data_IF_637370296532
#
_entry.id   IF_637370296532
#
_cell.length_a   1.000
_cell.length_b   1.000
_cell.length_c   1.000
_cell.angle_alpha   90.00
_cell.angle_beta   90.00
_cell.angle_gamma   90.00
#
_symmetry.space_group_name_H-M   'P 1'
#
loop_
_entity.id
_entity.type
_entity.pdbx_description
1 polymer ?
#
# COMPACT_ATOMS: atom_id res chain seq x y z
N UNK A 1 18.70 -53.90 -65.93
CA UNK A 1 18.18 -54.50 -64.67
C UNK A 1 18.81 -53.01 -64.25
N UNK A 2 17.53 -52.22 -63.96
CA UNK A 2 17.88 -51.34 -63.49
C UNK A 2 17.73 -50.89 -61.53
N UNK A 3 18.30 -50.85 -61.28
CA UNK A 3 18.64 -50.49 -59.52
C UNK A 3 17.97 -49.42 -58.85
N UNK A 4 16.67 -49.25 -58.28
CA UNK A 4 15.73 -48.55 -57.84
C UNK A 4 16.93 -48.37 -56.34
N UNK A 5 17.61 -47.09 -55.75
CA UNK A 5 18.13 -46.50 -54.38
C UNK A 5 16.98 -45.97 -53.83
N UNK A 6 16.27 -46.01 -53.02
CA UNK A 6 15.65 -45.32 -51.99
C UNK A 6 16.16 -44.37 -50.68
N UNK A 7 16.36 -43.44 -50.67
CA UNK A 7 17.09 -42.32 -50.07
C UNK A 7 15.84 -42.56 -49.12
N UNK A 8 16.29 -42.74 -47.62
CA UNK A 8 15.09 -42.50 -46.33
C UNK A 8 15.91 -41.56 -45.42
N UNK A 9 15.13 -40.19 -45.60
CA UNK A 9 15.44 -39.10 -45.40
C UNK A 9 14.82 -39.19 -43.77
N UNK A 10 15.83 -39.02 -42.61
CA UNK A 10 15.16 -39.22 -41.41
C UNK A 10 15.17 -37.83 -41.00
N UNK A 11 13.96 -37.41 -40.61
CA UNK A 11 13.80 -35.82 -40.07
C UNK A 11 13.73 -35.78 -38.46
N UNK A 12 15.02 -35.85 -37.99
CA UNK A 12 14.88 -35.03 -36.66
C UNK A 12 14.02 -33.91 -36.12
N UNK A 13 13.27 -34.04 -35.63
CA UNK A 13 12.45 -33.43 -35.00
C UNK A 13 12.87 -32.90 -34.04
N UNK A 14 13.77 -31.88 -33.61
CA UNK A 14 14.24 -31.06 -32.59
C UNK A 14 13.03 -30.06 -31.68
N UNK A 15 12.34 -31.14 -30.72
CA UNK A 15 11.66 -30.65 -29.56
C UNK A 15 12.07 -29.49 -28.65
N UNK A 16 12.09 -28.40 -29.13
CA UNK A 16 12.62 -27.27 -28.17
C UNK A 16 11.46 -27.49 -26.88
N UNK A 17 11.69 -27.74 -25.78
CA UNK A 17 11.11 -28.25 -24.26
C UNK A 17 11.49 -26.45 -24.34
N UNK A 18 10.98 -25.47 -23.86
CA UNK A 18 10.81 -24.52 -23.32
C UNK A 18 10.97 -24.73 -22.01
N UNK A 19 12.19 -25.13 -21.18
CA UNK A 19 11.74 -24.59 -19.63
C UNK A 19 11.75 -23.57 -19.23
N UNK A 20 10.63 -23.72 -18.54
CA UNK A 20 9.95 -22.13 -17.99
C UNK A 20 11.12 -21.98 -16.88
N UNK A 21 12.07 -20.95 -16.89
CA UNK A 21 12.84 -21.08 -15.52
C UNK A 21 11.63 -20.33 -14.52
N UNK A 22 11.12 -21.02 -13.80
CA UNK A 22 10.28 -20.95 -12.68
C UNK A 22 11.47 -19.32 -11.89
N UNK A 23 11.20 -18.56 -12.28
CA UNK A 23 11.75 -17.33 -11.53
C UNK A 23 11.64 -17.55 -9.90
N UNK A 24 12.69 -18.36 -8.57
CA UNK A 24 12.48 -18.32 -7.82
C UNK A 24 12.85 -16.70 -7.22
N UNK A 25 10.87 -16.21 -7.26
CA UNK A 25 10.96 -15.10 -6.13
C UNK A 25 11.19 -15.10 -4.92
N UNK A 26 11.58 -16.42 -4.17
CA UNK A 26 12.12 -17.00 -2.87
C UNK A 26 11.62 -15.76 -1.60
N UNK A 27 10.59 -14.29 -1.91
CA UNK A 27 10.44 -13.88 -0.80
C UNK A 27 10.00 -14.85 0.62
N UNK A 28 10.54 -14.02 1.70
CA UNK A 28 9.86 -15.04 2.84
C UNK A 28 10.13 -14.07 3.96
N UNK A 29 9.72 -13.92 5.34
CA UNK A 29 9.85 -13.02 6.46
C UNK A 29 11.44 -13.24 6.85
N UNK A 30 12.17 -12.12 6.72
CA UNK A 30 13.57 -12.55 6.78
C UNK A 30 13.85 -12.28 8.57
N UNK A 31 12.76 -11.23 9.31
CA UNK A 31 13.12 -11.25 10.75
C UNK A 31 11.93 -10.39 10.95
N UNK A 32 11.91 -9.88 12.63
CA UNK A 32 10.70 -9.38 13.04
C UNK A 32 11.01 -8.11 14.16
N UNK A 33 10.49 -7.35 14.30
CA UNK A 33 10.81 -6.10 14.77
C UNK A 33 9.52 -6.17 16.20
N UNK A 34 9.95 -6.08 17.28
CA UNK A 34 9.02 -5.77 18.41
C UNK A 34 8.89 -4.95 18.74
N UNK A 35 7.26 -4.50 19.14
CA UNK A 35 7.48 -3.12 19.66
C UNK A 35 6.06 -3.03 21.07
N UNK A 36 6.94 -2.83 21.95
CA UNK A 36 6.12 -3.12 23.66
C UNK A 36 5.18 -2.07 23.80
N UNK A 37 4.59 -0.88 22.90
CA UNK A 37 3.77 -0.41 23.36
C UNK A 37 1.91 -0.80 22.81
N UNK A 38 1.15 -0.45 23.59
CA UNK A 38 -0.20 -1.06 23.32
C UNK A 38 -1.02 -0.12 22.27
N UNK A 39 -1.97 -0.37 21.45
CA UNK A 39 -3.27 0.10 21.08
C UNK A 39 -2.78 -1.07 19.19
N UNK A 40 -3.72 -0.24 18.46
CA UNK A 40 -4.19 -0.63 17.33
C UNK A 40 -3.12 0.07 16.12
N UNK A 41 -3.09 -0.58 14.86
CA UNK A 41 -1.86 -0.05 14.10
C UNK A 41 -2.81 -0.09 12.43
N UNK A 42 -2.19 0.79 11.95
CA UNK A 42 -2.40 1.01 10.59
C UNK A 42 -1.32 1.08 9.73
N UNK A 43 -1.08 2.53 8.75
CA UNK A 43 0.11 2.45 8.06
C UNK A 43 1.31 1.91 8.69
N UNK A 44 2.33 2.09 7.91
CA UNK A 44 3.74 2.30 8.36
C UNK A 44 4.17 2.91 6.92
N UNK A 45 5.53 3.48 7.33
CA UNK A 45 5.97 4.51 6.15
C UNK A 45 7.87 4.18 5.90
N UNK A 46 8.40 3.96 5.67
CA UNK A 46 9.80 4.29 5.53
C UNK A 46 10.14 5.53 5.11
N UNK A 47 11.31 6.54 6.18
CA UNK A 47 11.31 7.86 6.38
C UNK A 47 12.60 8.07 5.09
N UNK A 48 12.21 9.33 4.88
CA UNK A 48 13.01 9.34 3.62
C UNK A 48 14.14 9.68 3.51
N UNK A 49 15.06 8.82 3.70
CA UNK A 49 16.62 8.29 3.65
C UNK A 49 17.22 8.94 4.83
N UNK A 50 16.42 8.74 5.98
CA UNK A 50 16.83 8.56 7.49
C UNK A 50 17.07 7.61 8.01
N UNK A 51 16.88 6.11 7.57
CA UNK A 51 17.20 4.41 8.11
C UNK A 51 15.95 4.60 9.27
N UNK A 52 15.03 5.24 8.57
CA UNK A 52 13.72 5.07 10.31
C UNK A 52 12.32 4.62 9.69
N UNK A 53 12.21 3.62 10.48
CA UNK A 53 10.56 3.09 9.92
C UNK A 53 9.63 4.44 10.76
N UNK A 54 8.34 4.81 10.44
CA UNK A 54 7.32 5.37 11.32
C UNK A 54 6.15 4.34 10.90
N UNK A 55 5.64 3.95 12.45
CA UNK A 55 5.03 3.09 12.53
C UNK A 55 3.80 3.63 13.42
N UNK A 56 2.09 3.92 12.66
CA UNK A 56 1.15 4.52 13.56
C UNK A 56 0.95 3.27 14.41
N UNK A 57 0.57 3.59 15.68
CA UNK A 57 0.07 2.94 16.77
C UNK A 57 -0.39 3.53 18.05
N UNK A 58 -1.93 3.63 17.73
CA UNK A 58 -2.78 3.91 18.64
C UNK A 58 -3.34 5.38 18.79
N UNK A 59 -2.11 6.01 19.25
CA UNK A 59 -2.59 7.29 19.91
C UNK A 59 -0.92 8.53 19.44
N UNK A 60 -0.42 7.64 19.40
CA UNK A 60 1.54 7.80 18.87
C UNK A 60 1.99 6.96 17.41
N UNK A 61 2.77 7.67 16.99
CA UNK A 61 4.06 7.22 16.15
C UNK A 61 5.09 6.56 16.75
N UNK A 62 5.53 5.32 16.78
CA UNK A 62 6.32 4.46 16.71
C UNK A 62 7.32 4.88 15.93
N UNK A 63 8.78 5.30 16.10
CA UNK A 63 9.64 5.33 15.12
C UNK A 63 10.93 4.63 15.71
N UNK A 64 11.37 3.72 14.87
CA UNK A 64 12.05 2.56 14.90
C UNK A 64 13.46 2.57 13.77
N UNK A 65 14.62 2.49 14.45
CA UNK A 65 15.61 2.21 13.06
C UNK A 65 15.69 0.70 12.25
N UNK A 66 15.60 1.34 10.92
CA UNK A 66 14.91 0.59 9.53
C UNK A 66 15.32 -0.83 10.02
N UNK A 67 17.23 -0.76 10.20
CA UNK A 67 18.01 -2.16 10.45
C UNK A 67 17.70 -2.86 11.10
N UNK A 68 17.92 -2.63 12.59
CA UNK A 68 18.12 -2.70 13.90
C UNK A 68 16.38 -3.23 14.62
N UNK A 69 15.68 -2.45 13.84
CA UNK A 69 14.47 -2.67 14.60
C UNK A 69 14.41 -1.58 16.30
N UNK A 70 15.21 -1.16 16.67
CA UNK A 70 15.70 -0.87 18.06
C UNK A 70 14.98 0.64 18.03
N UNK A 71 13.94 1.21 18.84
CA UNK A 71 13.23 2.44 19.37
C UNK A 71 13.82 3.76 19.03
N UNK A 72 14.16 4.25 18.33
CA UNK A 72 14.56 5.69 18.17
C UNK A 72 14.19 7.05 18.59
N UNK A 73 12.37 6.68 18.48
CA UNK A 73 11.56 7.67 18.97
C UNK A 73 10.19 8.02 19.15
N UNK A 74 9.09 8.47 19.50
CA UNK A 74 8.10 8.69 19.55
C UNK A 74 7.81 9.60 18.97
N UNK A 75 6.32 10.19 18.06
CA UNK A 75 5.46 11.07 17.85
C UNK A 75 4.24 10.78 18.62
N UNK A 76 4.19 12.19 19.97
CA UNK A 76 3.02 11.41 20.70
C UNK A 76 1.97 12.74 20.42
N UNK A 77 0.68 12.40 20.47
CA UNK A 77 -0.51 13.25 20.93
C UNK A 77 -1.52 13.34 19.23
N UNK A 78 -1.03 12.28 18.54
CA UNK A 78 -1.63 11.34 17.51
C UNK A 78 -2.80 10.56 17.52
N UNK A 79 -4.00 10.87 18.65
CA UNK A 79 -4.73 9.93 18.61
C UNK A 79 -5.72 9.49 17.23
N UNK A 80 -5.60 8.15 17.32
CA UNK A 80 -6.36 7.73 16.10
C UNK A 80 -5.50 7.92 14.97
N UNK A 81 -4.18 7.47 14.83
CA UNK A 81 -3.06 7.95 13.79
C UNK A 81 -4.00 6.78 12.81
N UNK A 82 -3.58 7.37 11.55
CA UNK A 82 -4.00 6.43 10.47
C UNK A 82 -2.64 6.40 9.36
N UNK A 83 -2.37 7.29 8.94
CA UNK A 83 -1.20 7.22 7.91
C UNK A 83 -0.16 8.32 8.35
N UNK A 84 1.07 8.11 7.80
CA UNK A 84 2.17 8.88 7.42
C UNK A 84 3.04 9.79 5.97
N UNK A 85 3.24 10.72 6.50
CA UNK A 85 3.56 11.53 4.91
C UNK A 85 5.41 12.12 5.11
N UNK A 86 5.64 12.50 4.25
CA UNK A 86 7.16 13.51 4.35
C UNK A 86 7.09 14.62 3.29
N UNK A 87 7.16 15.61 3.77
CA UNK A 87 8.24 16.80 3.08
C UNK A 87 9.67 16.99 3.59
N UNK A 88 10.19 16.45 2.42
CA UNK A 88 12.08 16.32 2.75
C UNK A 88 12.62 17.72 2.70
N UNK A 89 12.09 18.12 1.73
CA UNK A 89 12.80 19.85 1.42
C UNK A 89 12.58 20.66 2.78
N UNK A 90 11.24 20.71 3.30
CA UNK A 90 10.81 21.78 4.43
C UNK A 90 11.29 20.91 5.62
N UNK A 91 11.85 19.95 5.87
CA UNK A 91 12.32 18.68 7.19
C UNK A 91 10.75 18.64 7.75
N UNK A 92 9.68 18.31 7.35
CA UNK A 92 8.66 18.10 7.93
C UNK A 92 7.99 16.57 7.58
N UNK A 93 7.12 16.18 8.86
CA UNK A 93 6.47 14.89 8.38
C UNK A 93 5.03 15.30 8.83
N UNK A 94 3.96 14.32 8.35
CA UNK A 94 2.70 14.87 8.72
C UNK A 94 1.65 14.10 9.02
N UNK A 95 1.34 13.43 10.22
CA UNK A 95 0.30 12.33 10.76
C UNK A 95 -1.48 12.89 10.31
N UNK A 96 -1.95 11.83 9.91
CA UNK A 96 -3.50 11.87 9.70
C UNK A 96 -3.87 11.50 10.94
N UNK A 97 -5.19 11.84 12.18
CA UNK A 97 -5.25 11.66 13.12
C UNK A 97 -6.55 11.25 13.37
N UNK A 98 -7.20 10.44 12.93
CA UNK A 98 -8.70 10.42 12.47
C UNK A 98 -9.85 10.55 13.45
N UNK A 99 -9.46 10.64 15.21
CA UNK A 99 -10.30 10.70 15.97
C UNK A 99 -10.11 12.04 16.56
N UNK A 100 -8.86 12.65 16.12
CA UNK A 100 -8.83 14.09 16.53
C UNK A 100 -9.01 14.86 15.07
N UNK A 101 -9.52 14.48 13.75
CA UNK A 101 -9.80 15.64 12.83
C UNK A 101 -8.73 16.26 12.37
N UNK A 102 -7.70 15.95 12.98
CA UNK A 102 -6.39 17.05 12.26
C UNK A 102 -5.21 16.13 11.91
N UNK A 103 -4.40 16.96 11.25
CA UNK A 103 -2.71 16.64 10.76
C UNK A 103 -2.70 16.91 11.57
N UNK A 104 -1.46 16.39 12.37
CA UNK A 104 -0.15 16.56 13.00
C UNK A 104 1.46 17.06 12.18
N UNK A 105 1.76 18.04 12.38
CA UNK A 105 3.42 18.58 11.49
C UNK A 105 3.83 18.36 12.51
N UNK A 106 4.96 17.41 12.39
CA UNK A 106 6.19 17.05 13.33
C UNK A 106 7.69 17.28 12.52
N UNK A 107 8.71 18.29 13.24
CA UNK A 107 9.75 17.91 12.83
C UNK A 107 10.86 16.84 12.49
N UNK A 108 11.27 16.26 11.15
CA UNK A 108 12.10 15.00 11.01
C UNK A 108 13.34 14.90 11.79
N UNK A 109 13.65 16.43 11.81
CA UNK A 109 14.95 15.86 12.78
C UNK A 109 14.50 15.56 14.46
N UNK A 110 13.89 16.28 14.80
CA UNK A 110 13.58 16.42 16.70
C UNK A 110 12.55 15.28 17.04
N UNK A 111 11.87 14.91 15.91
CA UNK A 111 9.97 14.32 16.23
C UNK A 111 9.68 14.88 17.02
N UNK A 112 9.38 16.35 16.80
CA UNK A 112 8.56 17.10 17.56
C UNK A 112 7.31 17.71 16.69
N UNK A 113 6.42 17.24 17.18
CA UNK A 113 4.95 18.47 16.66
C UNK A 113 4.87 19.88 16.99
N UNK A 114 5.01 20.33 15.84
CA UNK A 114 5.27 21.89 15.82
C UNK A 114 3.96 22.00 15.46
N UNK A 115 2.70 21.74 15.27
CA UNK A 115 1.44 22.27 15.07
C UNK A 115 0.42 21.08 14.62
N UNK A 116 -0.87 21.06 15.08
CA UNK A 116 -2.09 20.54 14.57
C UNK A 116 -2.86 21.38 13.39
N UNK A 117 -3.38 21.15 12.32
CA UNK A 117 -4.31 21.32 11.34
C UNK A 117 -5.28 20.80 11.11
N UNK A 118 -6.51 21.59 11.27
CA UNK A 118 -8.01 20.84 11.56
C UNK A 118 -8.55 20.03 9.90
N UNK A 119 -8.93 19.30 9.86
CA UNK A 119 -8.85 18.38 8.27
C UNK A 119 -10.38 17.94 8.18
N UNK A 120 -10.68 17.34 7.42
CA UNK A 120 -12.22 16.86 7.32
C UNK A 120 -12.30 15.69 8.44
N UNK A 121 -13.53 14.44 8.32
CA UNK A 121 -13.76 13.98 9.27
C UNK A 121 -13.25 12.75 9.12
N UNK A 122 -12.36 11.85 10.33
CA UNK A 122 -11.43 11.00 10.06
C UNK A 122 -10.81 11.15 8.66
N UNK A 123 -9.73 11.78 8.62
CA UNK A 123 -8.60 12.00 8.10
C UNK A 123 -7.70 10.31 7.93
N UNK A 124 -7.70 9.59 7.30
CA UNK A 124 -6.98 8.34 6.96
C UNK A 124 -5.96 8.12 6.18
N UNK A 125 -5.41 7.97 4.82
CA UNK A 125 -4.30 7.82 4.24
C UNK A 125 -4.20 9.54 4.09
N UNK A 126 -2.28 9.75 3.25
CA UNK A 126 -2.17 11.08 4.00
C UNK A 126 -0.42 10.64 2.93
N UNK A 127 -0.42 11.69 2.06
CA UNK A 127 0.53 11.70 1.22
C UNK A 127 0.91 13.01 0.75
N UNK A 128 2.20 12.77 0.52
CA UNK A 128 3.10 14.33 -0.08
C UNK A 128 2.96 14.02 -1.54
N UNK A 129 1.92 15.34 -2.33
CA UNK A 129 1.74 15.01 -3.75
C UNK A 129 3.15 15.97 -4.60
N UNK A 130 4.24 15.67 -5.39
CA UNK A 130 5.43 16.14 -5.51
C UNK A 130 4.91 17.63 -6.73
N UNK A 131 4.01 17.18 -7.50
CA UNK A 131 3.49 18.34 -8.83
C UNK A 131 2.96 19.00 -7.99
N UNK A 132 1.83 19.76 -7.42
CA UNK A 132 1.36 20.53 -6.62
C UNK A 132 2.24 20.95 -5.08
N UNK A 133 3.33 20.30 -4.64
CA UNK A 133 3.83 20.87 -3.29
C UNK A 133 3.25 20.16 -2.56
N UNK A 134 1.94 20.02 -1.94
CA UNK A 134 1.17 19.80 -0.99
C UNK A 134 1.12 18.23 -0.16
N UNK A 135 0.36 18.49 0.81
CA UNK A 135 -0.08 17.21 1.67
C UNK A 135 -1.61 17.23 1.43
N UNK A 136 -1.63 15.89 0.77
CA UNK A 136 -3.19 15.22 0.65
C UNK A 136 -3.51 14.15 1.73
N UNK A 137 -4.56 14.30 2.20
CA UNK A 137 -5.21 13.31 2.97
C UNK A 137 -6.35 13.05 2.72
N UNK A 138 -7.37 11.51 2.89
CA UNK A 138 -8.46 11.25 2.45
C UNK A 138 -9.17 11.38 3.80
N UNK A 139 -10.45 11.84 3.97
CA UNK A 139 -11.25 11.99 4.63
C UNK A 139 -12.51 10.88 4.81
N UNK A 140 -12.23 10.26 5.66
CA UNK A 140 -13.23 8.61 5.31
C UNK A 140 -14.36 8.70 5.68
N UNK A 141 -14.98 9.54 6.90
CA UNK A 141 -15.90 10.06 6.76
C UNK A 141 -16.75 11.42 6.18
N UNK A 142 -16.25 12.20 5.63
CA UNK A 142 -16.51 13.25 5.16
C UNK A 142 -16.83 13.01 3.73
N UNK A 143 -16.40 12.00 2.98
CA UNK A 143 -16.06 11.87 1.64
C UNK A 143 -15.41 12.97 0.90
N UNK A 144 -14.35 13.53 1.52
CA UNK A 144 -13.45 14.60 0.68
C UNK A 144 -12.02 14.47 0.64
N UNK A 145 -10.50 14.98 0.34
CA UNK A 145 -9.85 15.34 0.04
C UNK A 145 -9.44 16.68 0.68
N UNK A 146 -8.60 16.85 2.54
CA UNK A 146 -8.19 17.77 2.48
C UNK A 146 -6.78 18.40 1.92
N UNK A 147 -6.19 19.42 0.82
CA UNK A 147 -5.44 19.67 0.58
C UNK A 147 -4.66 20.75 1.37
N UNK A 148 -3.53 20.55 2.09
CA UNK A 148 -2.48 20.89 2.97
C UNK A 148 -1.40 21.90 2.53
N UNK A 149 -1.47 22.99 2.82
CA UNK A 149 0.41 23.76 2.31
C UNK A 149 1.08 23.50 3.10
N UNK A 150 2.13 22.81 3.19
CA UNK A 150 2.97 22.37 3.88
C UNK A 150 3.56 23.45 4.57
N UNK A 151 3.98 25.06 3.53
CA UNK A 151 4.94 26.18 4.01
C UNK A 151 3.73 26.98 5.10
N UNK A 152 2.48 26.88 5.05
CA UNK A 152 1.46 27.86 5.90
C UNK A 152 1.18 26.73 6.78
N UNK A 153 0.85 25.71 7.47
CA UNK A 153 0.35 24.57 7.65
C UNK A 153 -0.79 24.62 7.84
N UNK A 154 -1.94 25.28 6.66
CA UNK A 154 -3.08 24.98 6.40
C UNK A 154 -4.19 24.65 5.84
N UNK A 155 -5.09 23.56 5.65
CA UNK A 155 -5.94 23.36 4.32
C UNK A 155 -5.66 24.82 3.63
N UNK A 156 -6.08 24.77 2.26
CA UNK A 156 -6.25 25.62 1.35
C UNK A 156 -7.07 25.02 0.27
N UNK A 157 -7.26 23.61 0.09
CA UNK A 157 -8.37 23.31 -0.80
C UNK A 157 -9.66 21.80 0.13
N UNK A 158 -10.36 22.01 -0.22
CA UNK A 158 -11.42 20.97 -0.24
C UNK A 158 -11.24 20.34 -1.17
N UNK A 159 -11.70 18.75 -1.84
CA UNK A 159 -12.12 18.34 -2.85
C UNK A 159 -13.09 17.36 -2.71
N UNK A 160 -14.24 17.66 -3.18
CA UNK A 160 -15.69 16.97 -2.48
C UNK A 160 -15.56 15.53 -3.31
N UNK A 161 -15.89 14.06 -2.88
CA UNK A 161 -15.82 13.21 -3.61
C UNK A 161 -17.35 12.28 -3.33
N UNK A 162 -17.49 11.61 -4.48
CA UNK A 162 -18.63 11.26 -4.07
C UNK A 162 -18.84 9.53 -3.81
N UNK A 163 -17.73 9.41 -2.85
CA UNK A 163 -18.11 8.48 -1.44
C UNK A 163 -16.62 8.84 -0.81
N UNK A 164 -16.39 7.44 -0.35
CA UNK A 164 -15.54 7.57 0.74
C UNK A 164 -14.57 7.04 0.26
N UNK A 165 -13.14 8.21 0.49
CA UNK A 165 -11.87 8.20 -0.08
C UNK A 165 -11.03 6.80 0.60
N UNK A 166 -10.54 5.98 0.01
CA UNK A 166 -9.50 5.02 1.07
C UNK A 166 -8.16 5.58 0.73
N UNK A 167 -7.52 5.18 -0.47
CA UNK A 167 -6.42 5.82 -0.51
C UNK A 167 -5.49 6.18 -1.67
N UNK A 168 -4.97 6.98 -1.66
CA UNK A 168 -4.57 7.77 -3.32
C UNK A 168 -2.88 7.74 -3.75
N UNK A 169 -3.04 8.05 -4.64
CA UNK A 169 -1.49 8.17 -5.78
C UNK A 169 -1.61 9.32 -6.66
N UNK A 170 -0.47 9.71 -6.86
CA UNK A 170 0.08 10.80 -8.00
C UNK A 170 0.45 10.31 -8.90
N UNK A 171 0.24 10.33 -10.39
CA UNK A 171 1.67 10.35 -11.04
C UNK A 171 2.45 11.29 -11.16
N UNK A 172 2.80 12.49 -10.55
CA UNK A 172 3.61 13.02 -10.15
C UNK A 172 3.70 14.03 -11.61
N UNK A 173 2.63 14.11 -12.36
CA UNK A 173 2.40 15.10 -13.59
C UNK A 173 1.16 15.81 -13.43
N UNK A 174 0.52 15.95 -12.40
CA UNK A 174 -0.61 16.75 -12.23
C UNK A 174 -2.09 16.24 -12.42
N UNK A 175 -1.99 14.63 -12.16
CA UNK A 175 -3.30 13.40 -11.77
C UNK A 175 -2.84 12.85 -10.63
N UNK A 176 -3.71 13.08 -9.41
CA UNK A 176 -4.33 12.09 -8.49
C UNK A 176 -5.46 11.35 -8.45
N UNK A 177 -5.35 10.13 -8.56
CA UNK A 177 -6.21 8.84 -8.68
C UNK A 177 -6.43 8.09 -6.99
N UNK A 178 -7.84 8.56 -6.89
CA UNK A 178 -8.51 7.87 -5.68
C UNK A 178 -8.83 6.87 -5.52
N UNK A 179 -9.04 6.00 -4.54
CA UNK A 179 -10.07 4.82 -4.83
C UNK A 179 -11.08 5.34 -3.82
N UNK A 180 -12.15 4.93 -4.51
CA UNK A 180 -13.71 5.10 -3.78
C UNK A 180 -13.97 3.93 -3.45
N UNK A 181 -13.90 3.49 -1.97
CA UNK A 181 -14.68 1.78 -1.70
C UNK A 181 -15.64 1.50 -1.87
N UNK A 182 -16.29 2.12 -1.42
CA UNK A 182 -18.08 2.12 -1.41
C UNK A 182 -18.68 1.90 -2.90
N UNK A 183 -17.96 2.38 -3.65
CA UNK A 183 -18.22 2.77 -4.74
C UNK A 183 -18.02 2.00 -6.04
N UNK A 184 -16.80 1.11 -5.89
CA UNK A 184 -15.98 0.37 -6.53
C UNK A 184 -15.64 1.01 -7.67
N UNK A 185 -15.04 2.43 -7.19
CA UNK A 185 -14.43 3.38 -8.16
C UNK A 185 -12.76 4.01 -8.45
N UNK A 186 -12.39 4.03 -9.34
CA UNK A 186 -10.84 5.15 -9.15
C UNK A 186 -11.88 6.41 -9.12
N UNK A 187 -11.13 7.64 -7.87
CA UNK A 187 -11.75 9.30 -8.48
C UNK A 187 -10.17 10.20 -9.22
N UNK A 188 -10.44 10.86 -10.47
CA UNK A 188 -9.52 11.09 -11.04
C UNK A 188 -9.81 12.98 -10.36
N UNK A 189 -8.84 13.33 -10.06
CA UNK A 189 -8.16 14.75 -9.58
C UNK A 189 -7.36 15.47 -10.40
N UNK A 190 -7.84 16.10 -10.47
CA UNK A 190 -6.61 17.58 -11.37
C UNK A 190 -6.06 17.98 -9.75
N UNK A 191 -4.41 17.79 -9.88
CA UNK A 191 -3.95 18.47 -8.71
C UNK A 191 -3.37 20.06 -9.20
N UNK A 192 -3.38 20.35 -9.93
CA UNK A 192 -3.65 21.84 -10.25
C UNK A 192 -4.72 23.10 -9.86
N UNK A 193 -6.12 22.13 -10.02
CA UNK A 193 -7.18 23.24 -9.88
C UNK A 193 -7.94 22.68 -8.92
N UNK A 194 -7.56 21.21 -8.26
CA UNK A 194 -8.31 20.38 -7.19
C UNK A 194 -9.84 20.19 -7.40
N UNK A 195 -9.94 20.01 -9.07
CA UNK A 195 -11.34 19.56 -9.24
C UNK A 195 -11.10 18.04 -9.79
N UNK A 196 -12.30 17.20 -9.30
CA UNK A 196 -12.18 15.66 -9.76
C UNK A 196 -12.78 15.50 -11.50
N UNK A 197 -12.21 15.19 -12.06
CA UNK A 197 -12.28 14.83 -13.64
C UNK A 197 -13.29 14.02 -13.82
N UNK A 198 -13.04 12.53 -13.75
CA UNK A 198 -13.62 11.55 -14.06
C UNK A 198 -13.96 10.83 -12.97
N UNK A 199 -14.72 9.66 -12.80
CA UNK A 199 -15.19 8.03 -11.89
C UNK A 199 -14.97 6.92 -12.90
N UNK A 200 -13.59 6.35 -12.77
CA UNK A 200 -13.56 4.96 -13.74
C UNK A 200 -14.46 3.96 -12.62
N UNK A 201 -15.16 3.39 -13.18
CA UNK A 201 -15.52 1.83 -12.27
C UNK A 201 -14.07 0.70 -12.31
N UNK A 202 -13.86 -0.13 -11.52
CA UNK A 202 -13.08 -1.10 -11.00
C UNK A 202 -13.21 -2.33 -11.52
N UNK A 203 -14.82 -2.58 -12.37
CA UNK A 203 -15.24 -3.83 -12.81
C UNK A 203 -14.36 -4.80 -13.34
N UNK A 204 -14.34 -5.66 -12.89
CA UNK A 204 -15.20 -6.42 -11.65
C UNK A 204 -14.53 -6.70 -10.44
N UNK A 205 -13.66 -5.56 -9.95
CA UNK A 205 -13.09 -5.21 -8.07
C UNK A 205 -14.13 -4.61 -7.55
N UNK A 206 -14.34 -5.38 -6.60
CA UNK A 206 -15.17 -4.64 -5.49
C UNK A 206 -14.15 -4.20 -4.33
N UNK A 207 -14.60 -3.33 -3.21
CA UNK A 207 -13.99 -2.55 -1.98
C UNK A 207 -12.63 -2.30 -2.50
N UNK A 208 -12.26 -1.62 -3.05
CA UNK A 208 -10.47 -1.28 -3.24
C UNK A 208 -10.46 -0.40 -2.64
N UNK A 209 -9.27 -1.01 -1.56
CA UNK A 209 -8.49 -0.27 -0.53
C UNK A 209 -7.14 0.54 -0.70
N UNK A 210 -5.97 -0.69 -1.05
CA UNK A 210 -4.71 -0.02 -1.33
C UNK A 210 -4.61 -0.21 -3.12
N UNK A 211 -3.91 1.12 -3.47
CA UNK A 211 -3.43 1.74 -4.44
C UNK A 211 -2.15 1.87 -4.45
N UNK A 212 -1.70 1.95 -5.93
CA UNK A 212 -0.38 2.01 -6.22
C UNK A 212 -0.07 2.43 -7.66
N UNK A 213 0.60 2.85 -8.09
CA UNK A 213 1.12 3.30 -9.45
C UNK A 213 2.50 3.28 -10.13
N UNK A 214 2.53 2.43 -11.18
CA UNK A 214 4.16 2.90 -12.34
C UNK A 214 3.27 3.78 -13.07
N UNK A 215 4.49 4.99 -12.85
CA UNK A 215 4.37 5.80 -13.08
C UNK A 215 4.66 5.95 -14.80
N UNK A 216 5.82 4.73 -15.28
CA UNK A 216 6.30 4.78 -16.12
C UNK A 216 5.77 3.83 -17.42
N UNK A 217 5.12 3.17 -17.00
CA UNK A 217 3.72 2.19 -17.47
C UNK A 217 2.61 2.80 -17.58
N UNK A 218 2.38 3.90 -16.49
CA UNK A 218 0.64 4.29 -16.48
C UNK A 218 -0.03 3.45 -16.22
N UNK A 219 0.27 2.60 -15.30
CA UNK A 219 -0.29 1.34 -14.98
C UNK A 219 -1.08 1.71 -13.03
N UNK A 220 -1.76 1.46 -13.04
CA UNK A 220 -2.72 1.71 -11.33
C UNK A 220 -2.82 0.34 -10.95
N UNK A 221 -2.95 -0.23 -9.80
CA UNK A 221 -2.98 -1.35 -9.31
C UNK A 221 -3.47 -1.22 -8.06
N UNK A 222 -4.89 -1.24 -7.89
CA UNK A 222 -5.79 -1.44 -7.02
C UNK A 222 -6.46 -2.63 -6.76
N UNK A 223 -5.86 -2.92 -5.25
CA UNK A 223 -6.07 -4.16 -4.62
C UNK A 223 -7.88 -4.11 -4.45
N UNK A 224 -8.34 -5.27 -4.39
CA UNK A 224 -10.14 -4.97 -4.28
C UNK A 224 -10.31 -6.07 -3.43
N UNK A 225 -10.48 -5.97 -1.84
CA UNK A 225 -10.61 -6.76 -0.65
C UNK A 225 -11.81 -7.22 -1.02
N UNK A 226 -13.06 -6.94 -1.32
CA UNK A 226 -14.18 -7.79 -1.51
C UNK A 226 -13.79 -9.00 -2.46
N UNK A 227 -13.87 -8.64 -3.43
CA UNK A 227 -13.10 -9.75 -4.59
C UNK A 227 -11.88 -10.80 -4.72
N UNK A 228 -11.01 -10.19 -3.64
CA UNK A 228 -9.45 -10.71 -3.77
C UNK A 228 -9.20 -10.77 -5.19
N UNK A 229 -9.11 -9.28 -5.50
CA UNK A 229 -8.74 -8.82 -6.99
C UNK A 229 -7.63 -7.69 -7.12
N UNK A 230 -6.46 -8.34 -7.56
CA UNK A 230 -6.30 -6.64 -8.21
C UNK A 230 -6.24 -6.18 -9.88
N UNK A 231 -7.27 -5.04 -9.51
CA UNK A 231 -7.40 -4.45 -10.84
C UNK A 231 -6.65 -3.33 -11.34
N UNK A 232 -5.94 -3.69 -12.56
CA UNK A 232 -4.95 -3.46 -13.17
C UNK A 232 -5.69 -2.28 -14.16
N UNK A 233 -5.59 -1.36 -14.44
CA UNK A 233 -5.95 0.38 -15.03
C UNK A 233 -4.77 1.12 -15.66
N UNK A 234 -4.94 1.45 -17.04
CA UNK A 234 -4.58 2.22 -17.91
C UNK A 234 -4.48 3.75 -16.96
N UNK A 235 -3.90 4.35 -16.45
CA UNK A 235 -4.13 5.26 -15.69
C UNK A 235 -4.16 6.60 -16.56
N UNK A 236 -4.20 6.86 -17.87
CA UNK A 236 -4.34 7.70 -18.71
C UNK A 236 -5.94 7.67 -19.01
N UNK A 237 -6.33 6.82 -18.70
CA UNK A 237 -8.05 6.42 -19.74
C UNK A 237 -9.03 5.95 -18.72
N UNK A 238 -8.40 5.21 -17.50
CA UNK A 238 -9.24 4.16 -16.60
C UNK A 238 -9.26 2.62 -17.08
N UNK A 239 -8.67 2.38 -18.49
CA UNK A 239 -9.21 1.04 -19.15
C UNK A 239 -8.61 -0.14 -18.77
N UNK A 240 -9.49 -1.08 -18.21
CA UNK A 240 -9.14 -2.50 -17.43
C UNK A 240 -8.14 -2.73 -18.28
N UNK A 241 -7.36 -3.08 -17.81
CA UNK A 241 -5.54 -3.83 -18.48
C UNK A 241 -5.56 -5.05 -17.93
N UNK A 242 -5.63 -5.77 -17.01
CA UNK A 242 -5.53 -7.25 -16.54
C UNK A 242 -6.18 -6.90 -14.91
N UNK A 243 -6.40 -8.29 -14.51
CA UNK A 243 -7.08 -8.74 -13.44
C UNK A 243 -5.92 -9.73 -12.39
N UNK A 244 -5.42 -9.84 -11.48
CA UNK A 244 -5.20 -10.98 -10.41
C UNK A 244 -5.70 -11.46 -9.50
N UNK A 245 -5.15 -12.43 -9.30
CA UNK A 245 -6.08 -13.09 -7.69
C UNK A 245 -4.96 -12.47 -6.95
N UNK A 246 -5.35 -11.75 -5.28
CA UNK A 246 -4.58 -11.82 -4.09
C UNK A 246 -5.42 -12.31 -3.52
N UNK A 247 -4.48 -12.26 -2.08
CA UNK A 247 -5.18 -12.73 -0.72
C UNK A 247 -6.44 -11.66 -0.55
N UNK A 248 -6.85 -12.57 0.90
CA UNK A 248 -8.27 -11.89 1.77
C UNK A 248 -7.56 -11.38 2.70
N UNK A 249 -8.85 -10.19 2.30
CA UNK A 249 -8.91 -8.72 3.13
C UNK A 249 -7.20 -8.16 2.63
N UNK A 250 -7.40 -7.83 1.67
CA UNK A 250 -6.04 -6.70 1.50
C UNK A 250 -6.43 -5.21 1.68
N UNK A 251 -5.84 -4.79 2.02
CA UNK A 251 -5.63 -3.20 2.66
C UNK A 251 -4.71 -1.99 1.66
N UNK A 252 -3.39 -3.33 1.87
CA UNK A 252 -2.10 -2.34 1.35
C UNK A 252 -2.00 -2.79 -0.31
N UNK A 253 -1.26 -2.47 -0.88
CA UNK A 253 -0.86 -2.49 -2.18
C UNK A 253 0.46 -1.18 -2.31
N UNK A 254 1.65 -1.72 -2.39
CA UNK A 254 2.64 -1.12 -3.04
C UNK A 254 3.46 -1.38 -4.09
N UNK A 255 4.20 -1.06 -5.00
CA UNK A 255 5.32 -0.72 -5.97
C UNK A 255 6.54 -0.24 -5.65
N UNK A 256 7.41 -1.23 -6.07
CA UNK A 256 8.83 -0.93 -6.28
C UNK A 256 9.05 -0.45 -7.43
N UNK A 257 9.45 0.67 -7.64
CA UNK A 257 9.79 0.88 -9.05
C UNK A 257 10.95 0.59 -9.59
N UNK A 258 12.02 -0.01 -8.69
CA UNK A 258 13.36 -0.34 -9.45
C UNK A 258 12.94 -1.69 -10.06
N UNK A 259 12.29 -2.18 -9.11
CA UNK A 259 12.28 -4.03 -9.18
C UNK A 259 11.06 -4.79 -9.67
N UNK A 260 10.53 -3.56 -10.25
CA UNK A 260 9.10 -3.57 -10.90
C UNK A 260 8.27 -4.90 -10.22
N UNK A 261 8.50 -4.80 -8.63
CA UNK A 261 7.30 -5.89 -8.02
C UNK A 261 6.47 -4.91 -7.21
N UNK A 262 4.97 -5.66 -7.64
CA UNK A 262 3.89 -5.18 -6.77
C UNK A 262 3.74 -6.09 -5.53
N UNK A 263 3.26 -5.42 -4.32
CA UNK A 263 3.10 -6.07 -3.48
C UNK A 263 1.63 -5.33 -2.84
N UNK A 264 0.95 -7.13 -2.88
CA UNK A 264 -0.43 -6.85 -2.13
C UNK A 264 -0.07 -7.26 -0.48
N UNK A 265 -0.93 -6.48 0.52
CA UNK A 265 -0.58 -7.26 1.44
C UNK A 265 -1.90 -7.63 2.48
N UNK A 266 -1.87 -8.94 2.57
CA UNK A 266 -3.67 -9.20 2.58
C UNK A 266 -3.72 -9.36 4.05
N UNK A 267 -4.46 -8.98 4.92
CA UNK A 267 -5.45 -8.90 6.45
C UNK A 267 -5.46 -10.77 6.57
N UNK A 268 -5.90 -11.78 5.41
CA UNK A 268 -6.03 -13.15 5.49
C UNK A 268 -4.49 -13.78 5.89
N UNK A 269 -3.42 -12.88 6.58
CA UNK A 269 -1.87 -13.66 6.53
C UNK A 269 -1.09 -14.18 5.45
N UNK A 270 -1.46 -13.06 4.29
CA UNK A 270 -0.06 -13.40 3.06
C UNK A 270 -0.15 -12.18 2.35
N UNK A 271 0.99 -11.99 1.72
CA UNK A 271 1.76 -11.09 0.84
C UNK A 271 1.86 -11.90 -0.54
N UNK A 272 0.99 -11.50 -1.15
CA UNK A 272 0.77 -11.57 -2.87
C UNK A 272 1.79 -10.85 -3.60
N UNK A 273 3.25 -11.75 -4.18
CA UNK A 273 4.13 -10.89 -5.05
C UNK A 273 4.05 -10.88 -6.66
N UNK A 274 3.99 -10.12 -7.54
CA UNK A 274 3.46 -9.54 -8.34
C UNK A 274 4.48 -8.73 -9.32
N UNK A 275 5.07 -9.66 -10.79
CA UNK A 275 5.86 -8.68 -10.86
C UNK A 275 5.45 -8.29 -12.37
N UNK A 276 5.32 -6.80 -12.60
CA UNK A 276 5.14 -6.44 -13.98
C UNK A 276 6.20 -6.56 -15.06
N UNK A 277 6.35 -7.75 -15.72
CA UNK A 277 6.77 -8.08 -16.97
C UNK A 277 7.23 -7.26 -18.08
N UNK A 278 6.06 -6.22 -18.47
CA UNK A 278 5.94 -5.25 -19.29
C UNK A 278 4.09 -4.45 -18.83
N UNK A 279 4.16 -3.32 -19.91
CA UNK A 279 3.22 -2.60 -19.27
C UNK A 279 1.82 -3.43 -19.50
N UNK A 280 1.73 -4.73 -20.17
CA UNK A 280 0.53 -5.72 -19.86
C UNK A 280 0.84 -6.83 -19.93
N UNK A 281 1.83 -7.01 -19.44
CA UNK A 281 2.41 -8.89 -19.02
C UNK A 281 2.24 -8.89 -17.58
N UNK A 282 1.90 -9.27 -16.57
CA UNK A 282 1.61 -9.01 -14.98
C UNK A 282 1.79 -10.29 -14.24
N UNK A 283 2.39 -10.99 -13.73
CA UNK A 283 3.26 -12.48 -13.04
C UNK A 283 2.54 -12.60 -11.76
N UNK A 284 1.93 -13.22 -11.31
CA UNK A 284 1.85 -13.70 -9.94
C UNK A 284 2.87 -14.64 -9.86
N UNK A 285 3.78 -14.05 -8.41
CA UNK A 285 5.05 -15.27 -8.48
C UNK A 285 4.68 -16.34 -7.54
N UNK A 286 4.70 -15.50 -6.41
CA UNK A 286 4.10 -16.42 -5.25
C UNK A 286 3.26 -15.48 -4.07
N UNK A 287 2.42 -16.08 -2.97
CA UNK A 287 2.30 -15.79 -1.86
C UNK A 287 2.80 -16.20 -0.32
N UNK A 288 3.29 -14.94 0.22
CA UNK A 288 4.60 -15.53 1.14
C UNK A 288 3.42 -15.42 2.18
N UNK A 289 3.81 -16.41 2.97
CA UNK A 289 3.22 -16.63 4.60
C UNK A 289 3.36 -15.08 5.38
N UNK A 290 2.55 -14.57 5.65
CA UNK A 290 2.54 -13.59 6.86
C UNK A 290 2.00 -13.77 8.03
N UNK A 291 1.14 -12.94 8.72
CA UNK A 291 0.35 -13.35 9.73
C UNK A 291 -1.09 -12.47 9.63
N UNK A 292 -2.02 -12.96 10.36
CA UNK A 292 -3.63 -12.33 10.07
C UNK A 292 -3.14 -10.56 10.84
N UNK A 293 -4.11 -9.70 9.48
CA UNK A 293 -4.00 -8.43 10.24
C UNK A 293 -2.65 -7.89 9.89
N UNK A 294 -1.67 -8.49 9.45
CA UNK A 294 -0.68 -7.81 8.38
C UNK A 294 -1.20 -7.47 6.75
N UNK A 295 -1.82 -6.59 6.99
CA UNK A 295 -2.83 -5.83 5.95
C UNK A 295 -2.40 -4.92 5.45
N UNK A 296 -1.40 -3.74 5.94
CA UNK A 296 -0.87 -2.40 5.23
C UNK A 296 0.75 -2.54 5.60
N UNK A 297 1.08 -2.06 4.49
CA UNK A 297 2.62 -2.45 3.89
C UNK A 297 3.15 -1.58 3.28
N UNK A 298 4.75 -0.87 3.49
CA UNK A 298 5.35 -0.13 3.20
C UNK A 298 6.49 -0.86 2.69
N UNK A 299 7.27 -0.04 1.28
CA UNK A 299 9.02 -0.75 0.12
C UNK A 299 9.52 0.27 0.74
N UNK A 300 10.88 0.03 1.44
CA UNK A 300 12.82 0.80 1.34
C UNK A 300 12.67 0.49 -0.06
N UNK A 301 12.85 1.32 -1.30
CA UNK A 301 13.45 1.49 -2.59
C UNK A 301 14.66 1.08 -2.81
N UNK A 302 15.35 1.41 -1.48
CA UNK A 302 16.51 1.45 -1.62
C UNK A 302 17.41 0.39 -1.19
N UNK A 303 16.21 -0.71 -0.01
CA UNK A 303 16.77 -1.89 0.04
C UNK A 303 15.76 -2.90 -0.08
N UNK A 304 14.76 -2.90 -0.68
CA UNK A 304 13.68 -3.65 -1.28
C UNK A 304 13.37 -4.20 -0.17
N UNK A 305 13.07 -3.89 0.97
CA UNK A 305 12.44 -4.80 2.19
C UNK A 305 11.10 -4.08 2.27
N UNK A 306 10.33 -4.96 2.91
CA UNK A 306 8.98 -4.44 2.85
C UNK A 306 8.61 -4.74 4.37
N UNK A 307 7.95 -3.72 4.92
CA UNK A 307 7.56 -3.67 6.28
C UNK A 307 6.06 -4.19 6.25
N UNK A 308 5.82 -4.83 7.11
CA UNK A 308 4.04 -5.06 7.43
C UNK A 308 4.12 -5.11 9.37
N UNK A 309 3.40 -4.24 9.94
CA UNK A 309 2.86 -4.37 11.07
C UNK A 309 1.67 -5.27 11.35
N UNK A 310 1.80 -5.68 12.10
CA UNK A 310 0.68 -6.71 13.03
C UNK A 310 0.85 -6.98 14.35
N UNK A 311 0.18 -8.07 14.23
CA UNK A 311 0.14 -8.72 16.15
C UNK A 311 -0.72 -10.13 16.05
N UNK A 312 -0.38 -10.48 16.85
CA UNK A 312 -1.16 -11.95 17.44
C UNK A 312 -2.74 -11.78 17.77
N UNK A 313 -3.92 -12.52 17.43
CA UNK A 313 -5.06 -12.27 18.06
C UNK A 313 -5.41 -13.51 18.46
N UNK A 314 -6.09 -13.43 19.67
CA UNK A 314 -7.12 -14.59 20.61
C UNK A 314 -7.81 -14.99 19.09
N UNK A 315 -7.75 -16.93 19.30
CA UNK A 315 -8.73 -17.61 18.45
C UNK A 315 -10.33 -17.35 19.41
N UNK A 316 -11.44 -16.21 19.61
CA UNK A 316 -12.66 -17.02 19.54
C UNK A 316 -12.92 -18.38 19.66
N UNK A 317 -13.44 -19.25 19.91
CA UNK A 317 -13.79 -20.29 19.95
C UNK A 317 -14.90 -19.72 20.39
N UNK A 318 -16.39 -19.73 19.21
CA UNK A 318 -17.26 -19.99 19.47
C UNK A 318 -18.04 -21.00 20.03
N UNK A 319 -18.85 -20.96 21.63
CA UNK A 319 -19.26 -22.13 22.03
C UNK A 319 -20.47 -23.07 21.53
N UNK A 320 -20.78 -22.24 20.45
CA UNK A 320 -21.97 -22.76 20.18
C UNK A 320 -21.69 -22.50 18.84
N UNK A 321 -20.82 -23.06 18.01
CA UNK A 321 -20.89 -23.40 16.21
C UNK A 321 -22.09 -22.18 15.52
N UNK A 322 -22.28 -21.27 16.26
CA UNK A 322 -23.35 -20.23 15.39
C UNK A 322 -22.01 -18.98 15.35
N UNK A 323 -21.52 -18.84 14.28
CA UNK A 323 -20.82 -17.73 13.58
C UNK A 323 -21.03 -16.31 14.18
N UNK A 324 -20.84 -16.00 15.34
CA UNK A 324 -21.23 -14.27 15.57
C UNK A 324 -19.72 -13.84 15.73
N UNK A 325 -19.51 -12.81 14.21
CA UNK A 325 -18.53 -12.34 14.04
C UNK A 325 -17.89 -11.30 15.12
N UNK A 326 -17.06 -11.89 16.27
CA UNK A 326 -16.85 -11.11 17.60
C UNK A 326 -15.58 -10.81 16.75
N UNK A 327 -15.26 -9.54 16.92
CA UNK A 327 -13.96 -8.57 16.32
C UNK A 327 -12.74 -9.33 16.86
N UNK A 328 -11.70 -10.01 15.79
CA UNK A 328 -10.51 -10.64 16.84
C UNK A 328 -10.05 -9.67 18.05
N UNK A 329 -9.41 -10.04 18.68
CA UNK A 329 -8.91 -9.29 20.35
C UNK A 329 -7.66 -9.87 20.09
N UNK A 330 -7.11 -8.67 19.70
CA UNK A 330 -5.18 -8.06 19.86
C UNK A 330 -4.79 -9.06 21.40
N UNK A 331 -3.67 -9.65 21.48
CA UNK A 331 -3.18 -10.22 22.56
C UNK A 331 -1.95 -8.71 22.71
N UNK A 332 -2.30 -8.54 23.73
CA UNK A 332 -1.46 -7.34 24.54
C UNK A 332 0.33 -7.52 24.35
N UNK A 333 1.13 -6.86 24.01
CA UNK A 333 2.40 -7.06 24.07
C UNK A 333 2.91 -7.76 22.66
N UNK A 334 2.19 -7.99 21.83
CA UNK A 334 2.87 -9.04 20.41
C UNK A 334 2.76 -8.14 19.05
N UNK A 335 2.79 -6.69 19.49
CA UNK A 335 2.65 -6.12 18.48
C UNK A 335 3.91 -6.24 17.43
N UNK A 336 4.41 -6.29 16.47
CA UNK A 336 5.13 -6.49 15.74
C UNK A 336 5.50 -6.01 14.37
N UNK A 337 6.63 -5.64 13.49
CA UNK A 337 6.82 -5.56 12.11
C UNK A 337 7.37 -6.30 11.66
N UNK A 338 7.07 -7.33 10.57
CA UNK A 338 7.15 -8.12 9.43
C UNK A 338 8.51 -7.58 8.39
N UNK A 339 9.47 -8.01 8.66
CA UNK A 339 10.59 -7.64 7.55
C UNK A 339 10.65 -8.76 6.41
N UNK A 340 10.01 -8.22 4.97
CA UNK A 340 10.06 -9.44 4.00
C UNK A 340 10.61 -9.36 3.34
N UNK A 341 11.62 -9.92 2.50
CA UNK A 341 12.58 -9.56 1.45
C UNK A 341 13.01 -10.88 0.77
N UNK A 342 14.19 -11.05 0.33
CA UNK A 342 14.64 -11.91 -0.56
C UNK A 342 16.09 -12.75 -0.05
N UNK A 343 16.23 -13.71 0.38
CA UNK A 343 17.60 -14.38 0.66
C UNK A 343 18.54 -13.77 -0.47
N UNK A 344 19.91 -13.66 -0.04
CA UNK A 344 20.66 -13.18 -0.41
C UNK A 344 21.41 -14.65 -1.31
#
# INVERSE_FOLDING_TARGET
MNKIFFILTLVFALAFSSADAQSDSNFHVLKTFHIASAGKWDYIAAGPGNNRLYVSHGIQVNILNETTGDSVGIIENTKGIHGIAFDKEENKGFTSNGKLNTVSVFDLTTNEVLTQIPAGDDPDAIFYEPYSKKIITCNGHSNNLSIIDPLKNKVVATVSLEGNPETAVSNDAGKLYVNIENKNEIAVVNTTTFIVEAYWKLTPGEGPAGLAIDKNTNRLFSGCSETKQLVILDASNGKLIDTLPIGEHCDGVIFDNSTKYIFASNGGGTLTVIHENSANDFKVLENVVTKKGARTSAVDESTHLVYLPTADFKEELSPDNTVAKAKPQMIPGTFEILVVGRSL
#
